data_IF_118183897129
#
_entry.id   IF_118183897129
#
_cell.length_a   1.000
_cell.length_b   1.000
_cell.length_c   1.000
_cell.angle_alpha   90.00
_cell.angle_beta   90.00
_cell.angle_gamma   90.00
#
_symmetry.space_group_name_H-M   'P 1'
#
loop_
_entity.id
_entity.type
_entity.pdbx_description
1 polymer ?
#
# COMPACT_ATOMS: atom_id res chain seq x y z
N UNK A 1 5.81 23.42 -19.68
CA UNK A 1 4.71 23.49 -18.60
C UNK A 1 4.72 23.69 -17.38
N UNK A 2 4.07 24.36 -16.46
CA UNK A 2 3.97 24.72 -15.36
C UNK A 2 3.28 23.53 -14.50
N UNK A 3 4.49 23.41 -13.28
CA UNK A 3 4.19 22.31 -12.70
C UNK A 3 3.29 22.76 -11.75
N UNK A 4 2.01 21.75 -11.80
CA UNK A 4 0.93 21.80 -10.71
C UNK A 4 1.12 20.96 -9.35
N UNK A 5 0.30 21.38 -8.25
CA UNK A 5 0.36 20.57 -7.56
C UNK A 5 -0.82 19.03 -7.83
N UNK A 6 -1.72 19.16 -8.43
CA UNK A 6 -2.47 18.30 -9.09
C UNK A 6 -1.53 17.01 -9.78
N UNK A 7 -0.76 18.10 -10.76
CA UNK A 7 -0.23 16.89 -11.69
C UNK A 7 0.73 16.18 -11.20
N UNK A 8 1.44 16.91 -10.12
CA UNK A 8 2.78 16.00 -8.93
C UNK A 8 1.85 15.14 -8.19
N UNK A 9 0.34 15.13 -7.90
CA UNK A 9 -0.09 14.65 -6.85
C UNK A 9 -0.67 12.88 -7.73
N UNK A 10 -0.83 13.28 -8.99
CA UNK A 10 -0.95 11.97 -9.64
C UNK A 10 -0.25 11.43 -9.96
N UNK A 11 0.64 11.98 -10.16
CA UNK A 11 1.97 11.41 -10.92
C UNK A 11 2.38 10.23 -10.18
N UNK A 12 2.98 11.09 -8.65
CA UNK A 12 3.22 10.17 -7.57
C UNK A 12 2.22 8.58 -6.99
N UNK A 13 0.72 9.27 -7.03
CA UNK A 13 0.14 8.56 -6.43
C UNK A 13 -0.39 7.07 -7.39
N UNK A 14 0.02 7.24 -8.67
CA UNK A 14 0.17 6.03 -9.96
C UNK A 14 1.57 5.19 -9.09
N UNK A 15 2.78 5.87 -8.89
CA UNK A 15 4.11 5.55 -8.34
C UNK A 15 3.69 4.49 -6.91
N UNK A 16 2.57 4.85 -6.20
CA UNK A 16 2.29 4.16 -4.86
C UNK A 16 2.94 4.90 -4.07
N UNK A 17 3.10 6.47 -4.21
CA UNK A 17 3.44 7.68 -3.25
C UNK A 17 2.20 8.37 -3.00
N UNK A 18 1.64 8.64 -1.62
CA UNK A 18 1.18 9.70 -1.35
C UNK A 18 1.49 10.78 -1.11
N UNK A 19 0.72 11.95 -1.44
CA UNK A 19 1.05 13.66 -1.37
C UNK A 19 0.00 14.22 -0.50
N UNK A 20 0.37 14.48 0.53
CA UNK A 20 -0.79 15.99 0.96
C UNK A 20 0.07 17.03 0.92
N UNK A 21 -0.56 18.15 1.36
CA UNK A 21 -0.09 19.23 2.04
C UNK A 21 -0.91 19.96 3.10
N UNK A 22 0.17 20.87 3.81
CA UNK A 22 -0.43 21.23 5.59
C UNK A 22 0.74 22.50 5.29
N UNK A 23 -0.16 23.95 5.52
CA UNK A 23 0.40 25.14 5.96
C UNK A 23 1.21 25.45 5.21
N UNK A 24 1.50 25.32 3.65
CA UNK A 24 2.46 25.41 2.81
C UNK A 24 3.96 24.25 2.24
N UNK A 25 4.33 23.57 3.33
CA UNK A 25 4.42 22.46 3.18
C UNK A 25 4.03 21.09 2.93
N UNK A 26 4.33 20.70 1.29
CA UNK A 26 4.29 19.66 0.72
C UNK A 26 4.96 18.06 1.90
N UNK A 27 4.11 17.01 1.99
CA UNK A 27 4.20 15.79 2.69
C UNK A 27 4.12 14.89 1.64
N UNK A 28 5.42 14.17 1.16
CA UNK A 28 5.27 12.53 0.69
C UNK A 28 5.22 11.47 1.42
N UNK A 29 4.79 10.09 0.96
CA UNK A 29 5.09 8.87 1.99
C UNK A 29 4.94 7.97 0.83
N UNK A 30 5.43 6.82 1.35
CA UNK A 30 4.58 5.32 0.84
C UNK A 30 3.32 5.19 1.36
N UNK A 31 2.18 4.48 0.73
CA UNK A 31 0.67 4.09 1.15
C UNK A 31 0.68 2.94 2.02
N UNK A 32 0.43 3.46 3.06
CA UNK A 32 0.33 2.96 4.89
C UNK A 32 1.98 3.34 5.52
N UNK A 33 3.02 4.22 4.66
CA UNK A 33 4.08 4.33 5.37
C UNK A 33 3.76 5.28 6.79
N UNK A 34 4.98 4.86 7.62
CA UNK A 34 5.21 5.19 9.26
C UNK A 34 5.81 6.87 9.07
N UNK A 35 5.44 7.89 9.89
CA UNK A 35 6.29 9.09 9.91
C UNK A 35 7.61 9.19 9.41
N UNK A 36 8.57 8.30 10.46
CA UNK A 36 9.91 8.18 9.92
C UNK A 36 10.21 8.01 8.23
N UNK A 37 9.09 7.96 7.57
CA UNK A 37 9.35 7.39 6.69
C UNK A 37 8.96 8.44 5.16
N UNK A 38 8.57 9.70 5.73
CA UNK A 38 7.88 10.75 5.22
C UNK A 38 9.18 11.84 5.06
N UNK A 39 8.91 11.94 3.65
CA UNK A 39 9.45 13.59 3.32
C UNK A 39 8.56 14.78 3.44
N UNK A 40 9.59 16.00 3.59
CA UNK A 40 8.72 17.20 3.83
C UNK A 40 9.59 18.04 2.99
N UNK A 41 8.90 19.10 2.47
CA UNK A 41 9.33 20.17 1.56
C UNK A 41 8.44 21.15 1.06
N UNK A 42 8.79 22.55 0.79
CA UNK A 42 8.16 23.11 0.42
C UNK A 42 7.90 24.14 -1.02
N UNK A 43 8.95 23.07 -1.73
CA UNK A 43 9.30 22.94 -3.13
C UNK A 43 8.47 21.72 -3.79
N UNK A 44 7.74 22.04 -4.86
CA UNK A 44 7.05 21.12 -5.47
C UNK A 44 7.81 20.57 -6.86
N UNK A 45 8.54 20.75 -6.80
CA UNK A 45 9.93 20.09 -8.00
C UNK A 45 10.36 18.68 -7.02
N UNK A 46 10.93 19.30 -6.35
CA UNK A 46 11.92 18.30 -5.04
C UNK A 46 10.84 17.40 -4.79
N UNK A 47 9.20 17.76 -4.65
CA UNK A 47 8.54 16.75 -4.22
C UNK A 47 8.53 15.64 -5.34
N UNK A 48 8.42 15.98 -6.45
CA UNK A 48 8.43 15.40 -8.06
C UNK A 48 9.66 14.13 -7.85
N UNK A 49 10.80 14.99 -7.57
CA UNK A 49 11.95 13.95 -7.84
C UNK A 49 12.24 12.99 -6.67
N UNK A 50 11.33 13.70 -5.52
CA UNK A 50 11.79 12.92 -4.27
C UNK A 50 10.89 11.46 -4.56
N UNK A 51 9.74 11.58 -4.49
CA UNK A 51 8.99 10.68 -4.72
C UNK A 51 9.10 9.72 -5.67
N UNK A 52 9.69 10.37 -7.34
CA UNK A 52 9.89 8.95 -8.08
C UNK A 52 10.70 8.51 -7.60
N UNK A 53 12.17 8.39 -6.92
CA UNK A 53 13.10 7.97 -6.05
C UNK A 53 12.65 7.12 -4.56
N UNK A 54 11.63 7.72 -4.42
CA UNK A 54 10.85 6.38 -3.27
C UNK A 54 10.44 5.62 -4.36
N UNK A 55 9.53 5.90 -4.83
CA UNK A 55 8.80 4.93 -5.50
C UNK A 55 10.10 4.01 -6.07
N UNK A 56 11.06 4.39 -6.78
CA UNK A 56 12.41 3.42 -7.57
C UNK A 56 12.57 2.34 -6.65
N UNK A 57 13.02 2.92 -5.25
CA UNK A 57 13.59 2.07 -4.20
C UNK A 57 12.85 0.94 -3.72
N UNK A 58 11.49 1.02 -3.96
CA UNK A 58 10.28 0.05 -3.37
C UNK A 58 10.89 -1.25 -4.11
N UNK A 59 11.27 -1.81 -3.44
CA UNK A 59 11.29 -3.39 -4.30
C UNK A 59 9.60 -3.82 -4.57
N UNK A 60 9.59 -4.61 -6.30
CA UNK A 60 8.38 -4.47 -6.52
C UNK A 60 7.77 -5.65 -6.26
N UNK A 61 7.95 -6.19 -4.86
CA UNK A 61 7.70 -7.48 -4.18
C UNK A 61 7.83 -7.08 -2.95
N UNK A 62 6.80 -6.69 -2.02
CA UNK A 62 6.38 -7.52 -0.36
C UNK A 62 5.09 -7.15 0.11
N UNK A 63 4.37 -7.65 -0.27
CA UNK A 63 2.84 -7.89 0.59
C UNK A 63 1.76 -7.53 -0.47
N UNK A 64 1.51 -6.36 -1.55
CA UNK A 64 0.59 -6.10 -2.49
C UNK A 64 -0.21 -6.80 -3.55
N UNK A 65 0.86 -7.29 -4.37
CA UNK A 65 0.78 -7.99 -5.55
C UNK A 65 1.22 -9.47 -5.23
N UNK A 66 0.42 -10.39 -4.53
CA UNK A 66 -0.02 -11.83 -4.67
C UNK A 66 -0.96 -11.85 -5.74
N UNK A 67 -0.72 -12.63 -6.56
CA UNK A 67 -1.49 -12.69 -7.38
C UNK A 67 -2.83 -13.46 -6.77
N UNK A 68 -3.88 -12.50 -7.11
CA UNK A 68 -5.32 -13.78 -6.54
C UNK A 68 -5.30 -15.14 -6.59
N UNK A 69 -4.57 -15.68 -7.62
CA UNK A 69 -4.08 -16.98 -7.45
C UNK A 69 -3.46 -17.30 -6.21
N UNK A 70 -1.77 -16.72 -5.98
CA UNK A 70 -1.03 -16.93 -4.74
C UNK A 70 -1.81 -16.65 -3.28
N UNK A 71 -2.95 -15.53 -3.23
CA UNK A 71 -3.44 -15.77 -2.37
C UNK A 71 -4.53 -16.52 -2.37
N UNK A 72 -5.29 -17.02 -3.23
CA UNK A 72 -6.10 -18.59 -3.04
C UNK A 72 -5.00 -19.68 -2.67
N UNK A 73 -4.02 -19.85 -3.04
CA UNK A 73 -2.68 -20.62 -2.67
C UNK A 73 -2.34 -20.96 -1.55
N UNK A 74 -2.16 -19.56 -0.72
CA UNK A 74 -1.91 -19.40 0.29
C UNK A 74 -2.82 -19.25 1.39
N UNK A 75 -3.80 -19.23 0.92
CA UNK A 75 -5.75 -20.06 1.90
C UNK A 75 -5.56 -20.93 1.96
N UNK A 76 -5.54 -21.95 1.11
CA UNK A 76 -5.28 -23.38 1.07
C UNK A 76 -4.38 -23.78 1.59
N UNK A 77 -3.26 -23.50 1.67
CA UNK A 77 -2.33 -24.23 2.07
C UNK A 77 -2.30 -24.14 3.78
N UNK A 78 -2.85 -22.94 4.25
CA UNK A 78 -3.06 -22.53 4.98
C UNK A 78 -4.05 -23.73 5.79
N UNK A 79 -5.26 -23.63 5.36
CA UNK A 79 -6.10 -24.52 5.62
C UNK A 79 -5.93 -25.96 6.07
N UNK A 80 -5.04 -26.45 4.96
CA UNK A 80 -4.29 -27.36 4.83
C UNK A 80 -3.72 -27.91 6.05
N UNK A 81 -2.87 -26.71 6.52
CA UNK A 81 -2.35 -26.84 7.86
C UNK A 81 -2.90 -26.85 9.23
N UNK A 82 -4.34 -26.57 8.72
CA UNK A 82 -5.27 -26.51 10.29
C UNK A 82 -5.25 -28.30 10.62
N UNK A 83 -5.15 -28.63 11.48
CA UNK A 83 -5.80 -29.89 11.75
C UNK A 83 -7.30 -30.02 11.81
N UNK A 84 -8.00 -31.13 11.37
CA UNK A 84 -9.35 -31.24 10.98
C UNK A 84 -10.17 -31.19 11.92
N UNK A 85 -9.84 -30.78 13.20
CA UNK A 85 -11.10 -30.81 14.60
C UNK A 85 -11.46 -29.09 14.46
N UNK A 86 -9.81 -28.25 13.64
CA UNK A 86 -10.22 -27.01 13.64
C UNK A 86 -10.81 -26.23 12.41
N UNK A 87 -11.24 -27.26 11.76
CA UNK A 87 -12.09 -26.72 10.32
C UNK A 87 -13.82 -26.46 10.39
N UNK A 88 -13.82 -26.88 12.06
CA UNK A 88 -15.62 -26.36 11.74
C UNK A 88 -15.69 -24.92 11.53
N UNK A 89 -16.23 -25.19 10.33
CA UNK A 89 -17.03 -23.62 9.57
C UNK A 89 -17.84 -22.51 10.63
N UNK A 90 -17.10 -21.41 10.21
CA UNK A 90 -17.86 -20.26 10.85
C UNK A 90 -18.49 -20.18 9.19
N UNK A 91 -19.57 -20.24 9.02
CA UNK A 91 -20.67 -19.72 7.91
C UNK A 91 -20.26 -17.80 8.39
N UNK A 92 -21.00 -17.39 7.50
CA UNK A 92 -21.20 -15.83 7.54
C UNK A 92 -22.14 -15.31 8.50
N UNK A 93 -22.69 -16.18 9.14
CA UNK A 93 -24.21 -15.70 10.39
C UNK A 93 -23.40 -16.26 11.82
N UNK A 94 -22.28 -16.78 12.14
CA UNK A 94 -21.83 -17.34 13.41
C UNK A 94 -22.59 -18.25 14.27
N UNK A 95 -22.64 -19.30 13.39
CA UNK A 95 -23.99 -20.60 13.79
C UNK A 95 -22.82 -21.89 13.44
N UNK A 96 -22.66 -22.79 15.28
CA UNK A 96 -22.18 -24.31 15.23
C UNK A 96 -23.02 -24.79 14.58
N UNK A 97 -23.22 -25.42 13.59
CA UNK A 97 -24.40 -26.50 12.79
C UNK A 97 -24.15 -27.90 13.50
N UNK A 98 -25.13 -28.57 14.00
CA UNK A 98 -25.14 -29.98 15.25
C UNK A 98 -24.42 -31.08 14.26
#
# INVERSE_FOLDING_TARGET
MTLTYKAVQEVLRKAGIVMSKKGGVHRINFFSGLEETAYYTTDLQDVLDKGLVMASGRPRSSGYLRSVEERRMAARAHLASVPPLMRLVVNREGRIAD
#
